data_IF_688979011582
#
_entry.id   IF_688979011582
#
_cell.length_a   1.000
_cell.length_b   1.000
_cell.length_c   1.000
_cell.angle_alpha   90.00
_cell.angle_beta   90.00
_cell.angle_gamma   90.00
#
_symmetry.space_group_name_H-M   'P 1'
#
loop_
_entity.id
_entity.type
_entity.pdbx_description
1 polymer ?
#
# COMPACT_ATOMS: atom_id res chain seq x y z
N UNK A 1 1.02 -26.38 15.23
CA UNK A 1 1.12 -25.55 16.28
C UNK A 1 0.23 -25.83 17.42
N UNK A 2 0.71 -25.57 18.81
CA UNK A 2 0.05 -25.96 20.13
C UNK A 2 -1.24 -25.53 20.00
N UNK A 3 -1.79 -23.93 19.54
CA UNK A 3 -3.06 -23.91 19.50
C UNK A 3 -3.96 -24.39 18.64
N UNK A 4 -3.30 -24.97 17.78
CA UNK A 4 -3.67 -25.80 16.33
C UNK A 4 -4.48 -27.48 16.91
N UNK A 5 -3.50 -27.90 18.18
CA UNK A 5 -3.74 -29.48 18.69
C UNK A 5 -4.64 -28.85 19.46
N UNK A 6 -5.52 -28.04 20.17
CA UNK A 6 -6.68 -27.97 20.98
C UNK A 6 -7.43 -27.39 20.22
N UNK A 7 -7.15 -27.13 19.09
CA UNK A 7 -8.84 -26.41 18.56
C UNK A 7 -9.28 -28.04 17.65
N UNK A 8 -7.94 -29.05 16.97
CA UNK A 8 -7.79 -29.88 16.51
C UNK A 8 -9.12 -31.19 17.48
N UNK A 9 -8.43 -30.69 18.86
CA UNK A 9 -9.48 -31.46 19.52
C UNK A 9 -10.83 -31.34 20.26
N UNK A 10 -11.69 -30.00 18.86
CA UNK A 10 -12.58 -29.39 18.97
C UNK A 10 -12.94 -28.48 20.25
N UNK A 11 -11.82 -27.89 20.66
CA UNK A 11 -11.92 -26.78 21.73
C UNK A 11 -11.58 -25.29 20.97
N UNK A 12 -12.55 -24.12 21.00
CA UNK A 12 -12.73 -23.13 20.40
C UNK A 12 -11.23 -22.32 21.36
N UNK A 13 -10.33 -21.73 20.95
CA UNK A 13 -9.19 -20.93 21.30
C UNK A 13 -9.87 -19.63 21.40
N UNK A 14 -9.99 -18.54 22.36
CA UNK A 14 -9.93 -16.61 21.80
C UNK A 14 -8.61 -16.30 22.62
N UNK A 15 -7.97 -15.04 22.48
CA UNK A 15 -7.37 -14.39 23.65
C UNK A 15 -8.10 -13.24 23.75
N UNK A 16 -8.14 -12.86 24.92
CA UNK A 16 -8.31 -11.13 25.27
C UNK A 16 -7.20 -10.68 25.48
N UNK A 17 -6.10 -10.42 25.28
CA UNK A 17 -4.68 -10.06 25.27
C UNK A 17 -3.87 -10.75 26.23
N UNK A 18 -4.14 -10.89 27.37
CA UNK A 18 -3.29 -11.79 28.31
C UNK A 18 -4.21 -13.10 28.71
N UNK A 19 -5.13 -13.22 28.43
CA UNK A 19 -6.18 -13.97 28.96
C UNK A 19 -6.54 -15.41 27.74
N UNK A 20 -6.31 -16.30 28.02
CA UNK A 20 -6.93 -17.44 27.13
C UNK A 20 -8.07 -17.82 27.24
N UNK A 21 -8.91 -18.20 26.68
CA UNK A 21 -10.14 -18.48 26.74
C UNK A 21 -10.27 -20.00 25.80
N UNK A 22 -10.74 -20.67 26.67
CA UNK A 22 -10.93 -21.76 25.97
C UNK A 22 -12.70 -22.07 26.18
N UNK A 23 -13.11 -22.61 25.06
CA UNK A 23 -14.49 -22.72 25.02
C UNK A 23 -14.76 -24.28 24.25
N UNK A 24 -15.49 -25.30 24.77
CA UNK A 24 -16.08 -25.23 26.22
C UNK A 24 -15.25 -25.27 26.78
N UNK A 25 -15.03 -24.79 28.31
CA UNK A 25 -13.93 -25.42 29.76
C UNK A 25 -14.51 -26.46 29.99
N UNK A 26 -16.26 -26.43 29.99
CA UNK A 26 -16.58 -27.81 31.05
C UNK A 26 -16.23 -29.33 30.52
N UNK A 27 -15.71 -29.44 29.33
CA UNK A 27 -15.67 -30.29 29.01
C UNK A 27 -13.99 -31.02 28.83
N UNK A 28 -12.94 -30.04 29.14
CA UNK A 28 -11.85 -30.08 29.27
C UNK A 28 -11.67 -31.24 30.93
N UNK A 29 -10.81 -32.59 30.97
CA UNK A 29 -10.14 -32.87 31.64
C UNK A 29 -8.99 -32.21 32.08
N UNK A 30 -8.21 -33.25 33.25
CA UNK A 30 -7.47 -32.62 34.43
C UNK A 30 -6.55 -32.24 33.76
N UNK A 31 -5.95 -33.45 32.47
CA UNK A 31 -4.30 -33.26 31.85
C UNK A 31 -4.59 -32.78 30.65
N UNK A 32 -5.44 -32.08 30.03
CA UNK A 32 -6.05 -31.37 29.23
C UNK A 32 -6.02 -29.61 29.72
N UNK A 33 -6.21 -29.61 31.59
CA UNK A 33 -5.82 -28.55 31.81
C UNK A 33 -4.66 -28.17 32.07
N UNK A 34 -4.00 -29.21 32.50
CA UNK A 34 -2.29 -29.15 32.80
C UNK A 34 -1.64 -28.71 31.34
N UNK A 35 -1.87 -29.24 30.73
CA UNK A 35 -1.27 -29.47 29.56
C UNK A 35 -1.54 -27.24 28.68
N UNK A 36 -3.11 -27.25 29.23
CA UNK A 36 -2.96 -25.32 28.83
C UNK A 36 -2.22 -24.87 29.71
N UNK A 37 -2.29 -25.13 30.81
CA UNK A 37 -1.20 -24.27 31.72
C UNK A 37 0.26 -23.82 31.44
N UNK A 38 0.48 -25.50 31.49
CA UNK A 38 2.30 -25.49 31.16
C UNK A 38 2.08 -24.73 30.05
N UNK A 39 1.60 -24.94 28.91
CA UNK A 39 1.80 -24.16 27.23
C UNK A 39 0.79 -22.72 26.80
N UNK A 40 0.58 -22.19 28.08
CA UNK A 40 -0.07 -20.87 28.11
C UNK A 40 0.12 -19.80 27.58
N UNK A 41 1.90 -19.38 27.88
CA UNK A 41 2.25 -18.16 27.28
C UNK A 41 2.89 -18.46 25.88
N UNK A 42 3.07 -19.80 25.26
CA UNK A 42 3.61 -20.23 24.23
C UNK A 42 2.11 -20.26 23.30
N UNK A 43 1.33 -20.83 24.06
CA UNK A 43 0.10 -20.69 22.93
C UNK A 43 -0.84 -19.15 22.53
N UNK A 44 -0.62 -18.31 23.90
CA UNK A 44 -0.77 -16.86 23.74
C UNK A 44 -0.20 -15.93 22.90
N UNK A 45 1.22 -16.61 22.65
CA UNK A 45 2.07 -16.16 21.90
C UNK A 45 1.77 -16.79 20.41
N UNK A 46 1.44 -17.82 20.36
CA UNK A 46 1.27 -18.68 18.92
C UNK A 46 0.05 -17.82 18.85
N UNK A 47 -1.09 -17.30 19.59
CA UNK A 47 -2.71 -16.98 18.99
C UNK A 47 -2.58 -15.55 18.28
N UNK A 48 -1.34 -14.94 19.15
CA UNK A 48 -1.13 -13.77 18.77
C UNK A 48 -0.71 -13.36 17.52
N UNK A 49 0.50 -13.78 17.23
CA UNK A 49 0.94 -14.21 16.33
C UNK A 49 0.63 -14.41 15.05
N UNK A 50 -0.49 -15.86 15.36
CA UNK A 50 -1.89 -15.79 14.45
C UNK A 50 -2.64 -15.22 13.92
N UNK A 51 -3.24 -14.20 15.46
CA UNK A 51 -3.72 -12.78 14.77
C UNK A 51 -3.26 -11.97 13.75
N UNK A 52 -1.52 -11.68 14.05
CA UNK A 52 -1.20 -10.85 13.19
C UNK A 52 -0.92 -11.43 12.01
N UNK A 53 -0.88 -12.83 11.64
CA UNK A 53 -0.40 -13.62 10.68
C UNK A 53 -2.10 -14.01 9.43
N UNK A 54 -3.33 -13.81 9.82
CA UNK A 54 -4.44 -14.26 9.23
C UNK A 54 -5.39 -13.11 9.30
N UNK A 55 -4.75 -12.01 9.73
CA UNK A 55 -5.30 -10.23 9.26
C UNK A 55 -4.61 -10.52 7.64
N UNK A 56 -5.21 -10.86 6.38
CA UNK A 56 -4.97 -11.08 5.22
C UNK A 56 -4.59 -9.21 5.22
N UNK A 57 -5.19 -8.47 5.73
CA UNK A 57 -5.06 -7.23 5.74
C UNK A 57 -3.84 -6.35 6.38
N UNK A 58 -2.58 -6.68 5.61
CA UNK A 58 -1.00 -6.43 5.25
C UNK A 58 -1.51 -4.80 4.30
N UNK A 59 -1.36 -3.58 4.81
CA UNK A 59 -1.45 -2.68 3.94
C UNK A 59 -1.05 -2.76 2.86
N UNK A 60 0.64 -4.18 2.93
CA UNK A 60 1.24 -4.08 1.45
C UNK A 60 -0.15 -5.03 0.45
N UNK A 61 -1.06 -5.69 1.46
CA UNK A 61 -1.67 -6.84 0.29
C UNK A 61 -2.84 -5.66 -0.16
N UNK A 62 -3.50 -4.62 0.78
CA UNK A 62 -4.70 -3.53 0.22
C UNK A 62 -4.22 -2.66 -0.54
N UNK A 63 -2.69 -2.33 -0.63
CA UNK A 63 -1.89 -0.86 -1.83
C UNK A 63 -1.98 -2.40 -2.85
N UNK A 64 -1.72 -3.64 -3.50
CA UNK A 64 -1.41 -4.30 -3.86
C UNK A 64 -2.86 -4.47 -5.08
N UNK A 65 -3.82 -4.58 -3.93
CA UNK A 65 -5.16 -4.68 -4.76
C UNK A 65 -5.39 -3.52 -5.21
N UNK A 66 -5.70 -2.37 -4.65
CA UNK A 66 -5.69 -1.03 -4.84
C UNK A 66 -4.81 -0.51 -6.46
N UNK A 67 -3.85 -1.43 -6.34
CA UNK A 67 -2.74 -0.84 -7.46
C UNK A 67 -3.25 -1.68 -8.29
N UNK A 68 -4.27 -2.89 -8.57
CA UNK A 68 -4.44 -3.70 -9.61
C UNK A 68 -4.66 -3.26 -11.08
N UNK A 69 -4.41 -2.88 -11.88
CA UNK A 69 -4.19 -2.13 -12.98
C UNK A 69 -4.16 -1.33 -13.95
N UNK A 70 -2.80 -0.65 -12.76
CA UNK A 70 -2.16 0.72 -12.85
C UNK A 70 -1.38 0.88 -12.38
N UNK A 71 -0.18 1.44 -13.42
CA UNK A 71 1.04 1.82 -13.17
C UNK A 71 1.45 2.19 -12.30
N UNK A 72 0.64 2.91 -11.22
CA UNK A 72 1.18 3.59 -10.30
C UNK A 72 1.68 1.80 -9.17
N UNK A 73 3.19 1.74 -8.48
CA UNK A 73 3.49 0.88 -7.04
C UNK A 73 2.85 1.08 -6.43
N UNK A 74 2.59 -0.16 -5.32
CA UNK A 74 2.37 -0.08 -3.70
C UNK A 74 2.76 0.88 -2.75
N UNK A 75 4.12 0.79 -3.56
CA UNK A 75 5.77 1.44 -2.85
C UNK A 75 5.16 2.96 -2.94
N UNK A 76 4.99 3.73 -3.84
CA UNK A 76 4.50 5.03 -4.43
C UNK A 76 3.00 5.18 -4.10
N UNK A 77 2.11 4.71 -3.65
CA UNK A 77 0.80 5.27 -3.08
C UNK A 77 0.92 4.91 -1.71
N UNK A 78 1.90 3.89 -1.02
CA UNK A 78 2.52 3.86 0.62
C UNK A 78 3.17 5.90 0.46
N UNK A 79 4.25 6.11 -0.39
CA UNK A 79 4.72 6.73 -0.29
C UNK A 79 4.14 8.39 -0.45
N UNK A 80 3.07 8.63 -0.88
CA UNK A 80 2.09 9.19 -1.28
C UNK A 80 1.11 9.82 0.07
N UNK A 81 0.32 8.52 0.78
CA UNK A 81 -0.72 8.67 2.02
C UNK A 81 0.86 9.50 3.13
N UNK A 82 -0.20 10.29 3.77
CA UNK A 82 0.14 10.65 5.32
C UNK A 82 0.24 9.95 6.55
N UNK A 83 0.88 9.93 7.35
CA UNK A 83 1.20 9.17 8.47
C UNK A 83 -0.42 8.69 9.35
N UNK A 84 -1.25 10.45 9.53
CA UNK A 84 -2.47 10.33 9.71
C UNK A 84 -3.80 9.14 8.73
N UNK A 85 -3.52 9.29 7.29
CA UNK A 85 -4.26 8.26 6.45
C UNK A 85 -3.54 6.85 6.63
N UNK A 86 -2.74 6.56 6.99
CA UNK A 86 -1.93 5.23 7.46
C UNK A 86 -2.75 5.13 9.05
N UNK A 87 -2.69 5.88 9.52
CA UNK A 87 -3.27 5.43 11.05
C UNK A 87 -5.08 5.12 10.62
N UNK A 88 -5.36 5.96 10.34
CA UNK A 88 -7.16 5.63 9.63
C UNK A 88 -7.21 4.86 8.75
N UNK A 89 -6.37 4.26 7.96
CA UNK A 89 -6.71 3.11 7.20
C UNK A 89 -6.48 1.64 8.21
N UNK A 90 -5.59 1.41 9.55
CA UNK A 90 -5.02 0.69 10.50
C UNK A 90 -6.45 0.50 11.30
N UNK A 91 -7.11 1.96 11.95
CA UNK A 91 -8.25 1.92 12.47
C UNK A 91 -9.51 1.15 11.79
N UNK A 92 -9.51 0.67 9.96
CA UNK A 92 -10.92 0.66 9.42
C UNK A 92 -11.16 1.87 9.15
N UNK A 93 -10.77 3.00 8.94
CA UNK A 93 -11.65 3.97 8.81
C UNK A 93 -11.53 4.43 6.95
N UNK A 94 -10.26 4.33 7.03
CA UNK A 94 -10.33 4.17 5.09
C UNK A 94 -10.77 2.47 4.39
N UNK A 95 -11.67 2.62 3.64
CA UNK A 95 -12.22 1.15 3.86
C UNK A 95 -10.91 0.92 2.40
N UNK A 96 -11.31 -0.03 1.69
CA UNK A 96 -10.13 -0.67 0.22
C UNK A 96 -10.42 0.09 -0.76
N UNK A 97 -12.14 0.47 -0.79
CA UNK A 97 -12.32 1.28 -2.19
C UNK A 97 -11.82 2.70 -1.71
N UNK A 98 -11.83 3.27 -0.77
CA UNK A 98 -11.29 4.65 -1.01
C UNK A 98 -9.58 4.46 -1.28
N UNK A 99 -8.66 3.93 -0.60
CA UNK A 99 -7.19 3.30 -1.07
C UNK A 99 -7.33 3.45 -2.75
N UNK A 100 -8.25 2.50 -3.36
CA UNK A 100 -8.45 2.37 -4.63
C UNK A 100 -8.71 3.58 -5.34
N UNK A 101 -9.46 4.41 -4.97
CA UNK A 101 -9.73 5.72 -5.57
C UNK A 101 -8.51 6.30 -5.11
N UNK A 102 -8.06 6.53 -4.11
CA UNK A 102 -6.80 7.38 -4.36
C UNK A 102 -5.43 6.86 -5.07
N UNK A 103 -5.64 5.60 -5.38
CA UNK A 103 -4.40 5.13 -5.84
C UNK A 103 -4.66 5.42 -7.61
N UNK A 104 -5.72 4.94 -7.77
CA UNK A 104 -6.72 5.69 -9.06
C UNK A 104 -5.92 7.30 -9.56
N UNK A 105 -6.43 8.40 -8.61
CA UNK A 105 -5.71 9.60 -8.37
C UNK A 105 -4.57 9.60 -8.50
N UNK A 106 -3.91 9.30 -8.02
CA UNK A 106 -2.03 9.08 -8.25
C UNK A 106 -1.61 8.74 -9.48
N UNK A 107 -2.09 7.91 -9.98
CA UNK A 107 -1.77 7.16 -11.26
C UNK A 107 -2.06 8.82 -12.49
N UNK A 108 -3.15 8.73 -12.11
CA UNK A 108 -3.51 10.04 -13.05
C UNK A 108 -3.24 11.37 -12.86
N UNK A 109 -2.30 11.81 -11.65
CA UNK A 109 -1.83 12.54 -11.32
C UNK A 109 -0.24 12.48 -12.44
N UNK A 110 0.39 10.90 -12.11
CA UNK A 110 1.50 10.84 -12.62
C UNK A 110 1.84 10.64 -13.98
N UNK A 111 0.70 10.01 -14.78
CA UNK A 111 0.57 9.54 -15.82
C UNK A 111 -0.02 10.49 -16.67
N UNK A 112 -0.82 11.80 -15.97
CA UNK A 112 -1.52 13.15 -16.96
C UNK A 112 -0.15 14.17 -17.64
N UNK A 113 -0.28 13.27 -19.33
CA UNK A 113 0.48 13.69 -20.12
C UNK A 113 0.06 15.86 -19.85
N UNK A 114 1.43 16.50 -20.24
CA UNK A 114 0.98 17.65 -20.26
C UNK A 114 -0.21 18.15 -21.13
N UNK A 115 -0.90 18.89 -20.86
CA UNK A 115 -1.84 19.07 -21.67
C UNK A 115 -1.37 20.16 -23.15
N UNK A 116 -1.27 19.61 -24.08
CA UNK A 116 -0.67 20.45 -24.78
C UNK A 116 -0.95 21.96 -25.56
N UNK A 117 -2.16 22.34 -24.26
CA UNK A 117 -2.61 23.88 -24.75
C UNK A 117 -1.79 24.55 -23.34
N UNK A 118 -0.99 24.25 -22.90
CA UNK A 118 -0.10 24.40 -22.17
C UNK A 118 1.23 24.70 -22.85
N UNK A 119 1.53 24.71 -23.74
CA UNK A 119 2.77 24.65 -24.28
C UNK A 119 2.42 26.27 -24.48
N UNK A 120 2.87 27.06 -23.74
CA UNK A 120 3.14 28.47 -23.65
C UNK A 120 4.33 28.62 -24.42
N UNK A 121 4.26 29.29 -25.68
CA UNK A 121 5.67 29.39 -26.66
C UNK A 121 6.20 30.61 -26.28
N UNK A 122 6.68 30.62 -24.75
CA UNK A 122 7.89 31.53 -23.77
C UNK A 122 8.93 30.66 -24.05
N UNK A 123 9.64 31.07 -24.33
CA UNK A 123 11.14 30.97 -24.58
C UNK A 123 11.97 30.94 -23.17
N UNK A 124 10.85 31.41 -22.53
CA UNK A 124 11.71 31.27 -20.65
C UNK A 124 11.07 30.34 -19.55
N UNK A 125 9.81 29.92 -20.20
CA UNK A 125 9.03 28.85 -19.92
C UNK A 125 10.18 27.39 -19.68
N UNK A 126 10.04 26.83 -19.06
CA UNK A 126 10.74 25.42 -19.11
C UNK A 126 9.92 24.24 -18.93
N UNK A 127 9.51 23.15 -19.01
CA UNK A 127 8.99 22.05 -18.13
C UNK A 127 10.32 21.49 -17.31
N UNK A 128 10.00 21.35 -16.18
CA UNK A 128 10.68 20.73 -15.30
C UNK A 128 9.91 19.50 -14.01
N UNK A 129 10.57 18.71 -14.45
CA UNK A 129 10.24 17.16 -13.22
C UNK A 129 10.92 17.09 -12.05
N UNK A 130 9.51 16.85 -11.36
CA UNK A 130 9.90 16.48 -9.41
C UNK A 130 10.09 14.89 -9.35
N UNK A 131 11.00 15.12 -8.30
CA UNK A 131 11.74 13.82 -7.89
C UNK A 131 10.40 12.82 -8.08
N UNK A 132 9.23 13.44 -8.09
CA UNK A 132 7.79 12.63 -7.81
C UNK A 132 7.22 12.03 -9.63
N UNK A 133 8.35 12.15 -10.55
CA UNK A 133 7.50 12.21 -11.74
C UNK A 133 6.83 13.31 -12.56
N UNK A 134 6.15 14.38 -11.30
CA UNK A 134 4.86 15.89 -11.77
C UNK A 134 5.82 16.37 -12.89
N UNK A 135 5.18 17.30 -13.91
CA UNK A 135 5.60 18.22 -14.44
C UNK A 135 5.65 19.69 -13.53
N UNK A 136 6.24 20.58 -13.36
CA UNK A 136 5.83 22.10 -13.20
C UNK A 136 6.25 22.71 -14.44
N UNK A 137 5.71 23.76 -14.77
CA UNK A 137 6.61 24.41 -15.74
C UNK A 137 6.78 25.67 -14.42
N UNK A 138 8.14 26.10 -15.06
CA UNK A 138 9.25 27.24 -14.27
C UNK A 138 9.41 28.37 -15.59
N UNK A 139 9.13 29.46 -14.89
CA UNK A 139 9.45 31.04 -15.73
C UNK A 139 10.53 31.18 -15.35
N UNK A 140 11.53 31.21 -16.15
CA UNK A 140 13.23 31.39 -16.07
C UNK A 140 13.42 32.47 -16.19
N UNK A 141 14.18 33.48 -15.26
CA UNK A 141 14.23 35.32 -15.48
C UNK A 141 15.18 35.65 -16.65
N UNK A 142 15.69 35.05 -17.21
CA UNK A 142 15.93 34.84 -18.46
C UNK A 142 16.65 34.19 -19.53
N UNK A 143 17.35 34.04 -20.46
CA UNK A 143 17.32 33.06 -21.89
C UNK A 143 18.72 31.87 -21.14
N UNK A 144 19.67 32.27 -19.74
CA UNK A 144 20.86 31.25 -19.58
C UNK A 144 19.97 30.36 -18.65
N UNK A 145 19.09 31.35 -17.86
CA UNK A 145 18.62 30.42 -16.11
C UNK A 145 17.57 29.45 -17.17
N UNK A 146 17.09 29.27 -18.47
CA UNK A 146 15.97 28.34 -19.01
C UNK A 146 17.01 27.66 -19.49
N UNK A 147 18.56 28.14 -20.19
CA UNK A 147 19.19 27.01 -20.67
C UNK A 147 19.94 26.19 -19.48
N UNK A 148 19.73 26.83 -18.50
CA UNK A 148 20.08 25.58 -17.50
C UNK A 148 19.49 24.70 -16.97
N UNK A 149 18.18 25.10 -16.48
CA UNK A 149 16.56 24.46 -16.61
C UNK A 149 16.68 23.00 -17.40
N UNK A 150 16.93 23.51 -18.23
CA UNK A 150 16.62 22.41 -19.56
C UNK A 150 17.43 21.30 -19.35
N UNK A 151 18.69 21.89 -18.99
CA UNK A 151 20.06 21.09 -18.87
C UNK A 151 20.33 20.10 -17.90
N UNK A 152 19.70 21.26 -17.04
CA UNK A 152 19.83 20.16 -15.12
C UNK A 152 18.53 19.02 -14.85
N UNK A 153 17.24 19.55 -15.46
CA UNK A 153 16.27 18.44 -15.37
C UNK A 153 15.42 18.29 -16.67
N UNK A 154 16.38 16.89 -17.16
CA UNK A 154 15.71 16.43 -18.39
C UNK A 154 14.64 15.65 -18.20
N UNK A 155 13.95 15.71 -19.23
CA UNK A 155 12.75 14.67 -19.13
C UNK A 155 13.11 13.20 -18.54
N UNK A 156 12.33 12.14 -17.83
CA UNK A 156 12.31 11.27 -17.33
C UNK A 156 12.90 10.31 -18.74
N UNK A 157 12.69 9.07 -19.44
CA UNK A 157 12.69 8.31 -19.90
C UNK A 157 11.70 7.52 -20.45
N UNK A 158 10.90 7.84 -20.85
CA UNK A 158 9.50 7.51 -21.28
C UNK A 158 9.63 6.39 -21.99
N UNK A 159 9.76 5.10 -21.32
CA UNK A 159 9.41 3.37 -22.05
C UNK A 159 8.32 3.35 -23.00
N UNK A 160 8.85 3.90 -24.08
CA UNK A 160 8.28 3.77 -25.92
C UNK A 160 7.76 2.31 -25.61
N UNK A 161 6.85 1.81 -25.01
CA UNK A 161 6.40 0.35 -25.57
C UNK A 161 5.12 0.14 -25.37
N UNK A 162 4.27 1.03 -26.08
CA UNK A 162 3.28 0.98 -26.99
C UNK A 162 3.19 1.25 -28.28
N UNK A 163 3.90 0.42 -29.26
CA UNK A 163 3.95 0.42 -30.59
C UNK A 163 2.44 -0.03 -30.80
N UNK A 164 1.15 0.70 -30.96
CA UNK A 164 0.09 0.57 -31.59
C UNK A 164 0.15 0.28 -32.98
N UNK A 165 0.09 -1.79 -32.54
CA UNK A 165 -0.56 -2.31 -33.87
C UNK A 165 -1.20 -1.25 -34.96
N UNK A 166 -0.72 -1.24 -35.89
CA UNK A 166 -1.56 -1.17 -37.32
C UNK A 166 -2.47 -1.91 -37.68
N UNK A 167 -3.87 -2.52 -37.65
CA UNK A 167 -4.16 -3.57 -38.27
C UNK A 167 -4.19 -2.95 -39.79
N UNK A 168 -3.71 -3.79 -40.76
CA UNK A 168 -3.95 -4.21 -42.32
C UNK A 168 -4.46 -4.79 -42.86
N UNK A 169 -5.72 -4.73 -42.99
CA UNK A 169 -6.51 -5.88 -43.55
C UNK A 169 -6.28 -6.42 -44.87
#
# INVERSE_FOLDING_TARGET
MLAEKITAAGFALETDGARLVVKPSGKLTAAQWDFIRRHRDAIIAELVGQAANEGGDTLAEALRQACQGLTVTPDQVRAAMSAEDLDDWRAGRIPLAELEAFAKALDRRLHRKPDPALVVDDPLTVPCWTLAGSVVLIRACDAEHAKWLRRWNPAPPIDSETQSEEPTA
#
